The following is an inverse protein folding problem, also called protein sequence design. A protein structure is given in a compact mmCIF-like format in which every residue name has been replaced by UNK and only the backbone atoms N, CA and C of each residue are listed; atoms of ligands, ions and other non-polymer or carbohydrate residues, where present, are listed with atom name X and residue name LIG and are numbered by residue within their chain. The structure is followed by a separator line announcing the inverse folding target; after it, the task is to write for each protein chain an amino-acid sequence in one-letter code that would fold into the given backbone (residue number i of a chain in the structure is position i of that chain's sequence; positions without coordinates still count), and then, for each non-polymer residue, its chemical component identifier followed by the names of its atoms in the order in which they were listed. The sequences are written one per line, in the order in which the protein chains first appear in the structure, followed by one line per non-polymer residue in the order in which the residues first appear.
data_IF_226152099170
#
_entry.id   IF_226152099170
#
_cell.length_a   1.000
_cell.length_b   1.000
_cell.length_c   1.000
_cell.angle_alpha   90.00
_cell.angle_beta   90.00
_cell.angle_gamma   90.00
#
_symmetry.space_group_name_H-M   'P 1'
#
loop_
_entity.id
_entity.type
_entity.pdbx_description
1 polymer ?
#
# COMPACT_ATOMS: atom_id res chain seq x y z
N UNK A 1 21.16 19.09 12.26
CA UNK A 1 21.11 17.35 12.93
C UNK A 1 20.40 16.75 12.10
N UNK A 2 18.95 16.88 11.79
CA UNK A 2 17.40 16.46 11.39
C UNK A 2 18.19 15.47 10.21
N UNK A 3 18.74 16.39 9.37
CA UNK A 3 19.23 15.79 7.85
C UNK A 3 20.17 14.77 8.13
N UNK A 4 21.27 15.24 8.75
CA UNK A 4 22.08 14.10 9.06
C UNK A 4 21.57 12.57 10.06
N UNK A 5 20.87 12.66 10.91
CA UNK A 5 19.97 11.68 11.04
C UNK A 5 19.33 10.83 10.08
N UNK A 6 18.78 11.79 9.71
CA UNK A 6 18.20 11.07 8.30
C UNK A 6 19.04 10.07 7.17
N UNK A 7 19.77 10.58 6.73
CA UNK A 7 21.22 10.59 6.08
C UNK A 7 21.78 8.84 6.89
N UNK A 8 22.06 9.16 7.70
CA UNK A 8 22.34 8.15 9.05
C UNK A 8 21.92 7.11 8.73
N UNK A 9 20.53 6.96 9.66
CA UNK A 9 19.45 6.04 9.24
C UNK A 9 19.40 5.33 8.21
N UNK A 10 19.29 5.62 6.76
CA UNK A 10 19.03 5.48 5.88
C UNK A 10 20.00 4.70 5.41
N UNK A 11 21.44 5.25 5.64
CA UNK A 11 22.71 4.52 5.11
C UNK A 11 23.29 2.89 5.59
N UNK A 12 22.65 3.57 7.32
CA UNK A 12 22.98 2.27 8.05
C UNK A 12 22.03 1.13 7.96
N UNK A 13 20.48 1.44 7.48
CA UNK A 13 19.17 0.56 7.39
C UNK A 13 19.57 -0.15 6.03
N UNK A 14 20.12 0.42 4.79
CA UNK A 14 20.85 -0.46 3.46
C UNK A 14 21.88 -1.01 3.94
N UNK A 15 22.71 -0.68 4.47
CA UNK A 15 24.24 -1.45 5.03
C UNK A 15 23.35 -2.66 5.94
N UNK A 16 22.83 -2.83 6.68
CA UNK A 16 22.76 -3.67 7.69
C UNK A 16 21.60 -4.28 6.46
N UNK A 17 20.90 -4.34 5.93
CA UNK A 17 19.88 -5.01 4.77
C UNK A 17 21.17 -5.67 3.95
N UNK A 18 22.16 -4.94 3.34
CA UNK A 18 23.30 -5.34 2.42
C UNK A 18 24.26 -6.77 3.16
N UNK A 19 24.44 -6.26 4.23
CA UNK A 19 25.50 -7.28 5.40
C UNK A 19 24.44 -8.67 5.82
N UNK A 20 23.38 -8.34 6.18
CA UNK A 20 22.65 -9.34 6.84
C UNK A 20 21.66 -10.24 5.81
N UNK A 21 21.09 -9.95 4.34
CA UNK A 21 20.58 -10.49 3.96
C UNK A 21 20.99 -10.67 2.51
N UNK A 22 20.68 -9.78 1.80
CA UNK A 22 21.55 -9.75 0.23
C UNK A 22 21.39 -8.25 -0.60
N UNK A 23 22.24 -8.54 -1.75
CA UNK A 23 22.72 -7.00 -2.54
C UNK A 23 21.09 -6.81 -3.20
N UNK A 24 20.05 -7.66 -3.50
CA UNK A 24 18.71 -7.28 -3.78
C UNK A 24 17.97 -6.56 -2.71
N UNK A 25 17.93 -6.92 -2.06
CA UNK A 25 17.04 -6.60 -0.74
C UNK A 25 17.48 -5.05 -0.54
N UNK A 26 18.83 -4.81 -0.36
CA UNK A 26 19.67 -3.21 -0.11
C UNK A 26 19.15 -2.76 -1.15
N UNK A 27 19.34 -3.02 -2.60
CA UNK A 27 18.79 -2.21 -3.62
C UNK A 27 17.35 -1.50 -3.45
N UNK A 28 16.64 -2.75 -2.98
CA UNK A 28 15.02 -2.39 -2.65
C UNK A 28 14.83 -1.46 -1.81
N UNK A 29 15.63 -1.64 -0.86
CA UNK A 29 15.78 -0.64 0.55
C UNK A 29 15.92 0.47 0.11
N UNK A 30 17.35 0.72 -0.61
CA UNK A 30 17.60 2.54 -1.23
C UNK A 30 16.41 2.83 -2.31
N UNK A 31 16.48 2.24 -3.28
CA UNK A 31 15.16 2.55 -3.66
C UNK A 31 13.73 3.12 -3.15
N UNK A 32 13.41 2.34 -1.95
CA UNK A 32 12.45 2.96 -1.05
C UNK A 32 12.67 3.94 -0.48
N UNK A 33 13.61 4.36 0.00
CA UNK A 33 14.07 5.46 0.48
C UNK A 33 14.03 6.63 -0.55
N UNK A 34 15.00 6.22 -1.84
CA UNK A 34 14.97 7.48 -2.47
C UNK A 34 13.64 7.34 -3.20
N UNK A 35 12.91 7.12 -3.44
CA UNK A 35 11.64 7.32 -3.84
C UNK A 35 10.35 7.69 -3.10
N UNK A 36 10.35 7.42 -1.52
CA UNK A 36 9.72 8.32 -0.74
C UNK A 36 10.45 9.60 -0.36
N UNK A 37 11.43 9.87 -0.14
CA UNK A 37 12.11 10.90 -0.19
C UNK A 37 11.90 12.09 -0.77
N UNK A 38 12.53 11.86 -2.66
CA UNK A 38 12.37 12.68 -3.54
C UNK A 38 11.65 12.73 -4.29
N UNK A 39 10.89 11.79 -4.44
CA UNK A 39 9.28 11.70 -5.40
C UNK A 39 8.03 11.44 -4.45
N UNK A 40 7.79 11.02 -3.47
CA UNK A 40 6.21 10.61 -2.80
C UNK A 40 6.38 12.32 -2.12
N UNK A 41 7.36 12.47 -1.34
CA UNK A 41 7.11 13.17 -0.34
C UNK A 41 7.23 15.05 -1.46
N UNK A 42 7.86 15.16 -1.74
CA UNK A 42 7.63 16.57 -2.52
C UNK A 42 6.66 16.60 -3.71
N UNK A 43 6.43 15.50 -4.18
CA UNK A 43 4.61 14.93 -4.90
C UNK A 43 3.39 15.61 -4.18
N UNK A 44 3.41 15.74 -2.80
CA UNK A 44 2.06 15.81 -1.72
C UNK A 44 1.73 17.21 -2.29
N UNK A 45 2.40 18.05 -2.66
CA UNK A 45 2.67 19.49 -2.67
C UNK A 45 1.99 19.98 -4.00
N UNK A 46 1.87 19.16 -4.77
CA UNK A 46 2.18 19.30 -6.70
C UNK A 46 1.03 18.42 -7.52
N UNK A 47 0.86 17.56 -6.38
CA UNK A 47 0.50 16.26 -7.18
C UNK A 47 -0.53 15.30 -6.85
N UNK A 48 -2.08 15.00 -7.09
CA UNK A 48 -2.82 13.24 -6.56
C UNK A 48 -2.36 12.64 -7.51
N UNK A 49 -1.23 12.70 -7.82
CA UNK A 49 -0.47 11.39 -8.04
C UNK A 49 0.48 10.43 -7.35
N UNK A 50 0.72 11.55 -6.15
CA UNK A 50 1.44 11.01 -5.32
C UNK A 50 0.52 9.82 -4.48
N UNK A 51 -0.74 10.10 -4.32
CA UNK A 51 -1.07 8.33 -4.06
C UNK A 51 -0.88 7.34 -4.58
N UNK A 52 -0.74 7.27 -5.87
CA UNK A 52 0.10 5.76 -6.49
C UNK A 52 1.43 6.06 -5.97
N UNK A 53 2.08 6.62 -6.60
CA UNK A 53 3.79 6.47 -5.69
C UNK A 53 3.41 6.13 -4.58
N UNK A 54 2.71 6.79 -3.40
CA UNK A 54 3.20 6.24 -1.97
C UNK A 54 2.61 4.77 -1.71
N UNK A 55 1.73 4.65 -3.17
CA UNK A 55 0.94 2.92 -2.69
C UNK A 55 2.49 2.23 -3.18
N UNK A 56 3.27 2.57 -4.30
CA UNK A 56 4.32 2.04 -4.77
C UNK A 56 5.82 1.81 -3.31
N UNK A 57 5.52 2.68 -3.28
CA UNK A 57 6.61 2.65 -1.85
C UNK A 57 6.05 1.77 -0.88
N UNK A 58 4.79 1.60 -0.36
CA UNK A 58 4.54 0.95 0.64
C UNK A 58 4.28 -0.42 0.01
N UNK A 59 4.87 -0.94 -1.56
CA UNK A 59 4.39 -2.27 -1.57
C UNK A 59 5.71 -2.65 -2.05
N UNK A 60 6.51 -1.82 -2.03
CA UNK A 60 8.00 -2.57 -1.94
C UNK A 60 8.42 -3.07 -0.62
N UNK A 61 8.34 -3.10 0.86
CA UNK A 61 8.70 -3.94 1.82
C UNK A 61 7.83 -5.20 1.89
N UNK A 62 7.12 -5.85 1.21
CA UNK A 62 6.73 -7.35 1.07
C UNK A 62 7.79 -7.87 -0.04
N UNK A 63 7.78 -6.96 -0.96
CA UNK A 63 9.09 -7.82 -1.92
C UNK A 63 10.40 -8.02 -1.55
N UNK A 64 10.60 -6.89 -0.61
CA UNK A 64 12.11 -7.04 -0.02
C UNK A 64 12.39 -7.98 0.91
N UNK A 65 10.87 -8.44 1.84
CA UNK A 65 10.66 -9.39 2.37
C UNK A 65 10.75 -10.65 1.39
N UNK A 66 10.40 -10.44 0.52
CA UNK A 66 10.36 -12.10 -0.28
C UNK A 66 12.01 -12.54 -0.95
N UNK A 67 12.84 -10.98 -1.33
CA UNK A 67 13.82 -11.22 -1.78
C UNK A 67 15.14 -11.45 -0.82
N UNK A 68 14.60 -11.38 0.40
CA UNK A 68 15.37 -11.38 1.68
C UNK A 68 15.70 -12.98 1.29
N UNK A 69 14.51 -13.57 1.47
CA UNK A 69 14.49 -15.08 1.92
C UNK A 69 14.87 -16.30 0.06
N UNK A 70 14.05 -15.09 -0.92
CA UNK A 70 14.38 -16.15 -2.44
C UNK A 70 16.06 -15.72 -3.26
N UNK A 71 16.59 -14.66 -2.21
CA UNK A 71 17.38 -13.79 -3.40
C UNK A 71 17.41 -13.20 -4.84
N UNK A 72 16.42 -13.40 -5.28
CA UNK A 72 15.56 -13.30 -6.76
C UNK A 72 13.96 -12.60 -6.36
N UNK A 73 13.39 -12.23 -7.58
CA UNK A 73 12.37 -11.42 -7.92
C UNK A 73 11.87 -12.02 -9.59
N UNK A 74 12.94 -12.79 -9.95
CA UNK A 74 12.53 -12.94 -11.86
C UNK A 74 12.51 -14.31 -11.79
N UNK A 75 12.59 -15.22 -10.94
CA UNK A 75 12.10 -16.90 -11.16
C UNK A 75 10.28 -16.87 -11.30
N UNK A 76 9.64 -18.17 -11.77
CA UNK A 76 8.25 -18.18 -11.96
C UNK A 76 7.68 -18.46 -10.49
N UNK A 77 9.01 -18.84 -9.61
CA UNK A 77 8.50 -19.04 -8.66
C UNK A 77 8.21 -17.99 -7.35
N UNK A 78 8.22 -16.49 -7.87
CA UNK A 78 8.54 -14.98 -7.00
C UNK A 78 7.33 -14.66 -7.76
N UNK A 79 5.94 -15.02 -8.41
CA UNK A 79 4.95 -14.62 -8.50
C UNK A 79 4.18 -14.50 -7.14
N UNK A 80 4.15 -15.23 -6.10
CA UNK A 80 3.44 -15.00 -4.81
C UNK A 80 4.02 -13.81 -4.31
N UNK A 81 5.49 -13.45 -4.27
CA UNK A 81 5.96 -11.74 -3.95
C UNK A 81 5.72 -10.85 -4.65
N UNK A 82 5.24 -10.71 -5.76
CA UNK A 82 4.61 -9.73 -6.49
C UNK A 82 2.91 -9.37 -6.77
N UNK A 83 2.39 -10.96 -6.10
CA UNK A 83 0.94 -10.71 -5.46
C UNK A 83 0.87 -10.55 -4.38
N UNK A 84 1.67 -10.71 -3.59
CA UNK A 84 1.83 -9.89 -2.08
C UNK A 84 2.32 -8.44 -2.08
N UNK A 85 2.83 -8.03 -2.92
CA UNK A 85 3.23 -6.50 -2.89
C UNK A 85 1.85 -6.33 -3.67
N UNK A 86 1.09 -6.49 -4.42
CA UNK A 86 -0.25 -6.04 -5.30
C UNK A 86 -1.23 -6.42 -4.19
N UNK A 87 -1.26 -7.46 -3.51
CA UNK A 87 -2.13 -6.94 -2.72
C UNK A 87 -2.29 -6.06 -2.05
N UNK A 88 -0.59 -5.21 -0.91
CA UNK A 88 -1.10 -4.39 -0.26
C UNK A 88 -0.75 -3.09 -1.67
N UNK A 89 -0.28 -2.96 -2.54
CA UNK A 89 -0.43 -1.79 -3.09
C UNK A 89 -1.43 -1.28 -3.06
N UNK A 90 -2.87 -2.20 -2.96
CA UNK A 90 -4.18 -2.16 -3.60
C UNK A 90 -5.21 -1.56 -2.10
N UNK A 91 -4.71 -2.98 -1.18
CA UNK A 91 -5.20 -2.50 0.15
C UNK A 91 -4.85 -0.83 0.59
N UNK A 92 -3.85 0.02 0.49
CA UNK A 92 -3.72 1.11 0.48
C UNK A 92 -4.32 1.92 0.45
N UNK A 93 -5.60 1.88 -0.81
CA UNK A 93 -6.37 3.22 -1.38
C UNK A 93 -7.26 3.53 -0.45
N UNK A 94 -7.93 1.87 -0.15
CA UNK A 94 -9.16 2.37 0.51
C UNK A 94 -8.59 2.80 2.00
N UNK A 95 -7.29 2.28 2.90
CA UNK A 95 -7.20 2.51 3.95
C UNK A 95 -6.95 4.38 4.03
N UNK A 96 -5.86 4.64 2.97
CA UNK A 96 -5.28 6.12 3.18
C UNK A 96 -6.48 6.95 2.95
N UNK A 97 -7.38 6.56 1.39
CA UNK A 97 -8.18 7.84 1.17
C UNK A 97 -8.73 7.90 2.17
N UNK A 98 -9.34 6.97 3.02
CA UNK A 98 -10.43 7.09 4.19
C UNK A 98 -10.05 8.01 5.25
N UNK A 99 -8.96 7.82 5.49
CA UNK A 99 -8.18 8.49 6.23
C UNK A 99 -8.05 9.91 6.38
N UNK A 100 -7.35 10.37 5.08
CA UNK A 100 -7.42 11.44 4.14
C UNK A 100 -8.68 12.06 3.92
N UNK A 101 -9.48 11.29 3.39
CA UNK A 101 -10.74 11.81 4.02
C UNK A 101 -11.08 13.19 5.29
N UNK A 102 -10.87 12.15 6.18
CA UNK A 102 -11.23 12.61 7.81
C UNK A 102 -10.54 13.48 7.95
N UNK A 103 -9.47 13.48 7.44
CA UNK A 103 -8.42 14.69 8.12
C UNK A 103 -8.30 15.82 6.69
N UNK A 104 -9.26 15.59 6.05
CA UNK A 104 -9.02 16.83 4.91
C UNK A 104 -8.70 18.17 4.95
N UNK A 105 -9.43 19.28 6.21
CA UNK A 105 -8.62 20.04 6.24
C UNK A 105 -7.50 20.57 7.06
N UNK A 106 -7.06 19.53 8.03
CA UNK A 106 -5.42 19.67 8.11
C UNK A 106 -4.46 19.57 6.83
N UNK A 107 -5.09 18.40 6.30
CA UNK A 107 -4.38 18.72 4.65
C UNK A 107 -4.57 19.72 3.89
N UNK A 108 -5.54 20.20 3.69
CA UNK A 108 -5.67 21.46 3.25
C UNK A 108 -5.03 22.69 3.58
N UNK A 109 -4.76 22.78 5.19
CA UNK A 109 -4.24 23.98 5.94
C UNK A 109 -2.56 23.78 5.88
N UNK A 110 -2.37 22.13 5.75
CA UNK A 110 -1.01 21.93 4.94
C UNK A 110 -0.19 22.28 3.70
N UNK A 111 -1.09 22.52 3.40
CA UNK A 111 -0.63 23.19 1.38
C UNK A 111 -0.84 21.93 0.61
N UNK A 112 -1.41 20.77 1.18
CA UNK A 112 -0.75 18.87 0.54
C UNK A 112 -2.25 19.11 -0.66
N UNK A 113 -1.67 18.72 -1.64
CA UNK A 113 -2.68 18.56 -3.14
C UNK A 113 -3.18 17.10 -2.96
N UNK A 114 -3.67 16.26 -1.91
CA UNK A 114 -4.22 15.22 -1.60
C UNK A 114 -5.50 15.12 -2.16
N UNK A 115 -5.49 13.91 -2.87
CA UNK A 115 -7.14 13.79 -3.82
C UNK A 115 -8.02 13.79 -2.96
N UNK A 116 -8.35 13.83 -1.44
CA UNK A 116 -9.15 13.92 -0.67
C UNK A 116 -9.20 15.40 -0.65
N UNK A 117 -8.62 16.00 -0.59
CA UNK A 117 -8.65 17.93 -0.60
C UNK A 117 -8.89 18.42 -2.30
N UNK A 118 -8.35 17.79 -3.22
CA UNK A 118 -8.35 18.55 -4.71
C UNK A 118 -9.73 17.85 -5.33
N UNK A 119 -9.90 16.96 -5.52
CA UNK A 119 -10.87 15.80 -5.91
C UNK A 119 -11.62 14.29 -4.90
N UNK A 120 -12.20 15.20 -3.95
CA UNK A 120 -12.84 14.21 -3.31
C UNK A 120 -13.50 12.85 -3.62
N UNK A 121 -14.76 13.48 -4.75
CA UNK A 121 -15.00 11.97 -5.93
C UNK A 121 -14.33 10.87 -6.40
N UNK A 122 -13.63 11.59 -6.49
CA UNK A 122 -11.95 10.56 -7.08
C UNK A 122 -11.74 9.40 -5.55
N UNK A 123 -11.67 10.73 -5.07
CA UNK A 123 -10.96 9.83 -4.13
C UNK A 123 -11.48 8.61 -3.15
N UNK A 124 -13.07 8.78 -3.26
CA UNK A 124 -13.93 7.64 -2.84
C UNK A 124 -13.86 6.67 -3.46
N UNK A 125 -14.13 6.54 -4.91
CA UNK A 125 -13.74 6.05 -6.16
C UNK A 125 -12.63 4.97 -6.35
N UNK A 126 -11.40 5.46 -6.09
CA UNK A 126 -10.10 5.27 -6.01
C UNK A 126 -10.16 3.61 -5.07
N UNK A 127 -10.67 4.32 -3.93
CA UNK A 127 -10.97 3.76 -3.04
C UNK A 127 -11.47 2.42 -2.79
N UNK A 128 -12.82 2.72 -3.56
CA UNK A 128 -14.02 1.37 -4.02
C UNK A 128 -12.70 0.67 -4.80
N UNK A 129 -12.69 1.41 -6.16
CA UNK A 129 -11.97 0.23 -7.22
C UNK A 129 -10.95 -0.37 -6.76
N UNK A 130 -10.13 -0.24 -5.50
CA UNK A 130 -8.88 -0.82 -5.40
C UNK A 130 -9.25 -2.17 -3.89
N UNK A 131 -10.17 -1.65 -3.09
CA UNK A 131 -10.79 -2.69 -2.14
C UNK A 131 -11.62 -3.80 -3.37
N UNK A 132 -12.41 -3.77 -4.06
CA UNK A 132 -12.72 -4.63 -5.23
C UNK A 132 -11.53 -5.13 -5.96
N UNK A 133 -10.65 -4.84 -6.37
CA UNK A 133 -9.34 -5.57 -6.78
C UNK A 133 -8.93 -6.58 -5.73
N UNK A 134 -8.71 -6.19 -4.72
CA UNK A 134 -8.65 -7.53 -3.39
C UNK A 134 -9.01 -8.47 -3.26
N UNK A 135 -10.20 -8.72 -3.97
CA UNK A 135 -11.19 -9.87 -4.05
C UNK A 135 -10.62 -10.81 -5.19
N UNK A 136 -9.96 -10.57 -6.11
CA UNK A 136 -9.62 -11.55 -7.25
C UNK A 136 -8.02 -11.61 -6.86
N UNK A 137 -7.55 -10.30 -6.36
CA UNK A 137 -5.97 -10.68 -6.01
C UNK A 137 -5.34 -11.67 -4.89
N UNK A 138 -6.56 -11.99 -3.62
CA UNK A 138 -6.89 -12.51 -2.63
C UNK A 138 -6.90 -13.98 -3.24
N UNK A 139 -8.45 -13.90 -3.82
CA UNK A 139 -8.99 -15.32 -4.05
C UNK A 139 -8.50 -16.09 -4.90
N UNK A 140 -8.04 -15.50 -6.13
CA UNK A 140 -7.30 -15.98 -7.30
C UNK A 140 -6.49 -16.32 -7.46
N UNK A 141 -5.49 -15.04 -7.71
CA UNK A 141 -4.15 -14.78 -8.02
C UNK A 141 -3.28 -15.21 -7.01
N UNK A 142 -3.59 -15.10 -5.74
CA UNK A 142 -2.69 -15.67 -4.68
C UNK A 142 -2.61 -17.54 -4.64
N UNK A 143 -4.12 -17.83 -4.44
CA UNK A 143 -3.74 -19.23 -4.67
C UNK A 143 -3.39 -19.68 -5.58
N UNK A 144 -3.70 -19.35 -6.82
CA UNK A 144 -3.08 -19.63 -8.36
C UNK A 144 -1.14 -20.24 -7.98
N UNK A 145 -0.55 -19.39 -7.51
CA UNK A 145 0.83 -19.56 -7.23
C UNK A 145 1.28 -20.82 -6.95
N UNK A 146 0.32 -22.01 -5.76
CA UNK A 146 0.57 -23.05 -5.19
C UNK A 146 1.42 -22.61 -3.82
N UNK A 147 1.49 -21.24 -3.44
CA UNK A 147 2.11 -20.75 -2.39
C UNK A 147 1.07 -21.02 -1.05
N UNK A 148 -0.10 -21.07 -1.04
CA UNK A 148 -1.02 -21.25 -0.42
C UNK A 148 -2.35 -22.61 -0.95
N UNK A 149 -2.81 -23.54 0.33
CA UNK A 149 -4.12 -24.17 0.02
C UNK A 149 -4.83 -23.53 -0.47
N UNK A 150 -5.01 -24.05 -1.72
CA UNK A 150 -6.05 -22.87 -3.13
C UNK A 150 -7.68 -22.58 -2.58
N UNK A 151 -8.21 -24.03 -2.13
CA UNK A 151 -9.43 -23.45 -1.50
C UNK A 151 -10.13 -23.21 -0.15
N UNK A 152 -9.15 -23.78 0.49
CA UNK A 152 -9.26 -23.39 1.91
C UNK A 152 -8.87 -21.33 1.99
N UNK A 153 -7.84 -21.28 1.27
CA UNK A 153 -7.07 -19.52 1.10
C UNK A 153 -8.47 -18.85 0.81
N UNK A 154 -8.72 -19.36 -0.53
CA UNK A 154 -9.92 -18.48 -0.88
C UNK A 154 -10.73 -18.08 -0.42
N UNK A 155 -11.61 -19.43 0.10
CA UNK A 155 -13.01 -19.33 1.18
C UNK A 155 -12.56 -18.41 2.27
N UNK A 156 -11.50 -18.48 3.15
CA UNK A 156 -11.32 -18.12 4.17
C UNK A 156 -10.71 -16.44 3.90
N UNK A 157 -10.50 -15.89 2.92
CA UNK A 157 -10.13 -14.51 2.60
C UNK A 157 -11.50 -13.77 2.07
N UNK A 158 -12.16 -14.63 1.47
CA UNK A 158 -13.27 -13.85 0.72
C UNK A 158 -13.96 -13.14 2.02
N UNK A 159 -14.03 -13.61 3.16
CA UNK A 159 -15.03 -13.28 4.16
C UNK A 159 -14.51 -11.62 4.75
N UNK A 160 -13.29 -11.16 4.70
CA UNK A 160 -12.56 -9.97 4.85
C UNK A 160 -12.35 -9.18 3.65
N UNK A 161 -12.05 -9.53 2.72
CA UNK A 161 -12.07 -8.88 1.11
C UNK A 161 -13.56 -8.34 0.75
N UNK A 162 -14.60 -9.14 1.03
CA UNK A 162 -15.93 -9.08 0.90
C UNK A 162 -16.62 -7.61 2.44
N UNK A 163 -16.21 -8.18 3.45
CA UNK A 163 -16.38 -6.94 3.78
C UNK A 163 -15.86 -6.13 4.03
N UNK A 164 -14.23 -5.55 3.69
CA UNK A 164 -13.48 -4.23 3.43
C UNK A 164 -13.99 -3.86 2.18
N UNK A 165 -14.65 -4.50 1.11
CA UNK A 165 -15.31 -3.75 -0.58
C UNK A 165 -16.38 -3.08 0.03
N UNK A 166 -17.23 -4.02 1.31
CA UNK A 166 -18.71 -3.24 1.37
C UNK A 166 -18.69 -1.80 2.01
N UNK A 167 -17.63 -1.75 3.07
CA UNK A 167 -17.33 -0.53 3.46
C UNK A 167 -16.62 0.78 2.38
N UNK A 168 -15.52 -0.02 1.78
CA UNK A 168 -15.27 0.74 0.88
C UNK A 168 -15.90 1.23 -0.37
N UNK A 169 -16.94 0.66 -0.62
CA UNK A 169 -18.40 0.91 -1.42
C UNK A 169 -19.16 1.89 -0.75
N UNK A 170 -20.08 1.70 0.69
CA UNK A 170 -20.47 2.40 1.44
C UNK A 170 -19.55 3.78 1.99
N UNK A 171 -19.00 3.53 1.32
CA UNK A 171 -17.82 5.32 1.68
C UNK A 171 -18.07 5.80 0.52
N UNK A 172 -17.70 5.38 -0.61
CA UNK A 172 -18.37 5.72 -2.05
C UNK A 172 -19.28 6.53 -2.39
N UNK A 173 -20.44 5.76 -2.08
CA UNK A 173 -22.05 6.24 -2.04
C UNK A 173 -22.71 6.78 -1.13
N UNK A 174 -22.23 6.94 -0.13
CA UNK A 174 -23.12 7.47 0.98
C UNK A 174 -21.65 8.39 1.90
N UNK A 175 -21.05 9.39 1.23
CA UNK A 175 -19.73 10.08 2.13
C UNK A 175 -20.08 10.97 3.20
N UNK A 176 -19.34 10.25 4.03
CA UNK A 176 -19.60 11.07 5.86
C UNK A 176 -18.23 10.66 6.24
N UNK A 177 -18.00 10.98 7.52
CA UNK A 177 -16.95 11.12 7.98
C UNK A 177 -16.77 9.85 8.65
N UNK A 178 -18.37 9.48 9.14
CA UNK A 178 -18.33 8.00 9.54
C UNK A 178 -17.95 6.89 8.99
N UNK A 179 -18.91 6.77 7.49
CA UNK A 179 -18.69 5.81 6.62
C UNK A 179 -16.76 5.85 6.10
N UNK A 180 -16.60 7.25 6.48
CA UNK A 180 -14.49 7.01 6.03
C UNK A 180 -14.26 6.25 6.96
N UNK A 181 -14.65 6.17 8.50
CA UNK A 181 -13.69 6.24 9.35
C UNK A 181 -13.80 4.62 10.07
N UNK A 182 -15.03 4.41 9.24
CA UNK A 182 -15.82 2.92 9.17
C UNK A 182 -15.04 1.87 7.85
N UNK A 183 -14.70 2.65 6.77
CA UNK A 183 -13.72 2.07 6.28
C UNK A 183 -12.20 2.33 6.47
N UNK A 184 -11.58 3.16 7.20
CA UNK A 184 -10.30 2.80 7.65
C UNK A 184 -10.54 1.47 8.82
N UNK A 185 -11.39 1.67 10.06
CA UNK A 185 -11.23 0.54 11.04
C UNK A 185 -10.75 -0.59 10.62
N UNK A 186 -12.28 -0.70 9.33
CA UNK A 186 -12.56 -2.02 8.07
C UNK A 186 -11.07 -2.83 7.77
N UNK A 187 -10.25 -1.68 6.72
CA UNK A 187 -8.92 -1.93 6.50
C UNK A 187 -7.86 -2.63 7.94
N UNK A 188 -7.82 -1.99 8.79
CA UNK A 188 -7.07 -2.60 9.82
C UNK A 188 -7.52 -3.94 10.46
N UNK A 189 -8.65 -4.52 10.31
CA UNK A 189 -9.11 -5.58 10.53
C UNK A 189 -9.10 -6.29 9.77
N UNK A 190 -8.82 -6.52 7.82
CA UNK A 190 -8.50 -6.93 6.61
C UNK A 190 -6.93 -7.09 6.76
N UNK A 191 -6.12 -6.79 7.26
CA UNK A 191 -4.42 -6.85 7.41
C UNK A 191 -4.60 -7.96 8.42
#
# INVERSE_FOLDING_TARGET
HAFGLATCSAAGGVAVLGALTNPLTAALGALNVALYAFVYTPMKRHSIANTWVGAVVGALPPLMGWASCTGTLMQPTDAAGWILAGILFAWQFPHFNALAHAMGNEYARGGYRMMSVTNPALNRRVAARYALALVPLCGVALPLTGTVLPVTYAALSLVPNAAFAYYALRFWRVPSERSARQCFWMSLFHL
#
